data_IF_266112135244
#
_entry.id   IF_266112135244
#
_cell.length_a   1.000
_cell.length_b   1.000
_cell.length_c   1.000
_cell.angle_alpha   90.00
_cell.angle_beta   90.00
_cell.angle_gamma   90.00
#
_symmetry.space_group_name_H-M   'P 1'
#
loop_
_entity.id
_entity.type
_entity.pdbx_description
1 polymer ?
#
# COMPACT_ATOMS: atom_id res chain seq x y z
N UNK A 1 -28.02 -7.87 -4.11
CA UNK A 1 -26.85 -8.07 -3.22
C UNK A 1 -26.10 -7.36 -3.07
N UNK A 2 -26.32 -6.21 -2.05
CA UNK A 2 -25.57 -5.25 -1.80
C UNK A 2 -24.42 -6.27 -1.01
N UNK A 3 -23.07 -6.31 -1.47
CA UNK A 3 -22.24 -6.32 -0.63
C UNK A 3 -20.95 -5.34 -0.05
N UNK A 4 -21.68 -5.23 1.01
CA UNK A 4 -21.15 -4.19 2.48
C UNK A 4 -19.89 -5.11 2.66
N UNK A 5 -18.64 -4.13 2.62
CA UNK A 5 -17.65 -4.73 3.68
C UNK A 5 -17.69 -4.50 5.23
N UNK A 6 -17.25 -5.98 5.79
CA UNK A 6 -17.07 -6.36 7.06
C UNK A 6 -16.46 -5.35 7.64
N UNK A 7 -16.85 -5.28 8.91
CA UNK A 7 -16.19 -4.55 9.60
C UNK A 7 -14.84 -4.86 9.88
N UNK A 8 -14.30 -6.26 9.39
CA UNK A 8 -12.76 -6.69 9.38
C UNK A 8 -12.06 -6.09 8.38
N UNK A 9 -12.94 -6.42 6.88
CA UNK A 9 -12.40 -5.73 5.91
C UNK A 9 -11.86 -3.81 5.93
N UNK A 10 -12.87 -3.41 6.67
CA UNK A 10 -12.28 -1.84 7.17
C UNK A 10 -11.39 -1.74 7.84
N UNK A 11 -11.19 -2.33 8.70
CA UNK A 11 -9.90 -2.43 9.80
C UNK A 11 -8.52 -2.57 9.11
N UNK A 12 -8.57 -4.01 7.93
CA UNK A 12 -7.86 -4.17 7.39
C UNK A 12 -7.15 -3.32 6.31
N UNK A 13 -8.15 -2.71 5.23
CA UNK A 13 -8.02 -1.74 4.72
C UNK A 13 -7.59 -0.94 5.20
N UNK A 14 -7.71 -0.30 6.23
CA UNK A 14 -6.81 1.13 7.19
C UNK A 14 -5.83 0.89 7.31
N UNK A 15 -5.30 -0.44 7.59
CA UNK A 15 -4.22 -0.67 7.93
C UNK A 15 -2.88 -0.62 6.82
N UNK A 16 -3.72 -1.27 5.50
CA UNK A 16 -3.18 -1.35 4.36
C UNK A 16 -3.03 0.40 3.98
N UNK A 17 -4.06 1.48 3.65
CA UNK A 17 -3.72 2.72 3.20
C UNK A 17 -2.29 3.14 4.34
N UNK A 18 -2.44 2.74 5.34
CA UNK A 18 -1.43 3.18 6.21
C UNK A 18 0.02 3.19 6.09
N UNK A 19 -0.01 1.96 5.92
CA UNK A 19 0.89 0.70 5.05
C UNK A 19 1.48 1.75 4.03
N UNK A 20 0.47 2.06 2.96
CA UNK A 20 0.96 2.98 1.40
C UNK A 20 0.98 3.90 1.72
N UNK A 21 1.10 4.88 2.67
CA UNK A 21 1.24 6.48 3.02
C UNK A 21 2.95 5.84 3.33
N UNK A 22 3.53 5.23 4.39
CA UNK A 22 4.70 4.97 4.66
C UNK A 22 5.21 4.62 3.72
N UNK A 23 4.80 3.57 2.74
CA UNK A 23 5.74 2.97 1.58
C UNK A 23 6.06 4.21 0.72
N UNK A 24 5.10 5.10 0.04
CA UNK A 24 5.05 6.56 -0.34
C UNK A 24 5.94 7.23 -0.02
N UNK A 25 6.14 7.64 1.47
CA UNK A 25 7.29 8.51 2.10
C UNK A 25 8.89 7.85 1.80
N UNK A 26 8.64 6.52 2.32
CA UNK A 26 10.19 5.95 1.70
C UNK A 26 10.67 6.14 0.21
N UNK A 27 9.60 6.18 -0.61
CA UNK A 27 9.81 6.40 -1.82
C UNK A 27 10.27 7.47 -2.38
N UNK A 28 9.31 8.92 -1.71
CA UNK A 28 9.98 9.92 -1.98
C UNK A 28 11.38 10.12 -1.29
N UNK A 29 11.57 9.63 -0.22
CA UNK A 29 12.91 9.74 0.20
C UNK A 29 14.25 9.08 -0.16
N UNK A 30 13.33 7.97 -1.15
CA UNK A 30 14.80 7.38 -1.99
C UNK A 30 15.46 8.21 -3.15
N UNK A 31 14.13 8.55 -4.12
CA UNK A 31 13.80 9.21 -4.80
C UNK A 31 14.85 10.58 -4.38
N UNK A 32 14.63 11.38 -3.52
CA UNK A 32 15.40 12.90 -3.48
C UNK A 32 16.93 12.06 -3.52
N UNK A 33 17.26 11.82 -2.39
CA UNK A 33 18.43 10.58 -2.38
C UNK A 33 19.58 10.20 -3.52
N UNK A 34 18.54 9.79 -4.56
CA UNK A 34 18.89 9.01 -5.91
C UNK A 34 19.35 7.37 -5.40
N UNK A 35 18.86 6.81 -4.01
CA UNK A 35 19.26 5.71 -3.76
C UNK A 35 18.27 4.86 -4.32
N UNK A 36 18.23 4.27 -5.96
CA UNK A 36 17.54 3.37 -6.26
C UNK A 36 17.23 2.13 -6.07
N UNK A 37 18.08 1.23 -4.76
CA UNK A 37 17.79 0.65 -4.29
C UNK A 37 16.49 -0.01 -3.29
N UNK A 38 16.86 1.00 -2.66
CA UNK A 38 15.61 1.58 -1.54
C UNK A 38 14.21 2.16 -2.44
N UNK A 39 14.43 2.84 -3.80
CA UNK A 39 13.16 3.47 -4.38
C UNK A 39 12.88 1.91 -4.91
N UNK A 40 13.54 1.17 -5.21
CA UNK A 40 13.01 -0.37 -6.44
C UNK A 40 12.41 -0.87 -5.13
N UNK A 41 12.59 -1.06 -3.67
CA UNK A 41 12.40 -1.89 -2.66
C UNK A 41 10.82 -1.26 -2.35
N UNK A 42 10.61 0.05 -2.26
CA UNK A 42 9.45 0.69 -1.73
C UNK A 42 8.45 0.43 -3.09
N UNK A 43 8.55 0.57 -4.21
CA UNK A 43 7.77 0.60 -5.50
C UNK A 43 7.36 -0.55 -5.80
N UNK A 44 8.31 -1.84 -4.78
CA UNK A 44 7.60 -3.31 -5.16
C UNK A 44 6.57 -3.30 -3.58
N UNK A 45 6.86 -2.66 -2.62
CA UNK A 45 6.06 -2.77 -1.39
C UNK A 45 4.33 -2.15 -2.00
N UNK A 46 4.40 -0.75 -2.29
CA UNK A 46 3.58 -0.01 -2.93
C UNK A 46 2.82 -1.35 -3.77
N UNK A 47 3.13 -1.39 -4.76
CA UNK A 47 2.66 -2.62 -5.60
C UNK A 47 1.97 -3.91 -4.62
N UNK A 48 2.54 -4.68 -4.03
CA UNK A 48 2.16 -5.73 -3.27
C UNK A 48 0.54 -5.12 -2.58
N UNK A 49 0.93 -3.85 -1.67
CA UNK A 49 -0.46 -3.36 -1.10
C UNK A 49 -1.08 -3.17 -2.15
N UNK A 50 -1.06 -2.83 -3.08
CA UNK A 50 -2.39 -2.32 -3.86
C UNK A 50 -3.20 -3.35 -4.69
N UNK A 51 -2.16 -4.53 -4.95
CA UNK A 51 -2.63 -5.70 -5.19
C UNK A 51 -3.49 -6.33 -4.02
N UNK A 52 -3.31 -6.10 -2.72
CA UNK A 52 -3.87 -6.45 -1.68
C UNK A 52 -5.36 -5.76 -1.37
N UNK A 53 -5.02 -4.58 -1.54
CA UNK A 53 -6.39 -3.95 -1.58
C UNK A 53 -7.28 -4.37 -2.74
N UNK A 54 -6.85 -4.08 -4.19
CA UNK A 54 -8.05 -4.46 -5.04
C UNK A 54 -8.26 -6.31 -5.18
N UNK A 55 -8.09 -6.90 -4.20
CA UNK A 55 -8.46 -8.27 -4.35
C UNK A 55 -9.52 -8.57 -3.06
N UNK A 56 -9.17 -7.29 -2.44
CA UNK A 56 -10.65 -6.88 -1.39
C UNK A 56 -11.92 -6.25 -1.84
N UNK A 57 -11.69 -5.98 -2.49
CA UNK A 57 -12.18 -4.63 -3.11
C UNK A 57 -13.48 -5.43 -4.40
N UNK A 58 -12.89 -6.68 -4.95
CA UNK A 58 -13.49 -7.22 -5.80
C UNK A 58 -14.49 -8.35 -5.29
#
# INVERSE_FOLDING_TARGET
MGGGLMKEDISFLNQLAKALEEAESKLERAYEKKDYKSFIEAKKIIIKIQKEILDRIK
#
